data_IF_020445505443
#
_entry.id   IF_020445505443
#
_cell.length_a   1.000
_cell.length_b   1.000
_cell.length_c   1.000
_cell.angle_alpha   90.00
_cell.angle_beta   90.00
_cell.angle_gamma   90.00
#
_symmetry.space_group_name_H-M   'P 1'
#
loop_
_entity.id
_entity.type
_entity.pdbx_description
1 polymer ?
#
# COMPACT_ATOMS: atom_id res chain seq x y z
N UNK A 1 -9.39 0.97 14.39
CA UNK A 1 -10.71 1.03 15.80
C UNK A 1 -11.58 -0.13 15.23
N UNK A 2 -12.45 0.71 13.96
CA UNK A 2 -13.41 -0.26 13.58
C UNK A 2 -13.13 -1.67 12.93
N UNK A 3 -12.48 -1.65 11.90
CA UNK A 3 -11.70 -2.86 11.90
C UNK A 3 -11.42 -4.04 12.46
N UNK A 4 -10.76 -3.72 13.53
CA UNK A 4 -10.39 -4.55 14.53
C UNK A 4 -11.06 -5.21 15.69
N UNK A 5 -11.99 -4.35 15.74
CA UNK A 5 -13.64 -4.37 16.69
C UNK A 5 -14.40 -5.26 15.94
N UNK A 6 -14.54 -5.39 14.53
CA UNK A 6 -15.42 -6.39 13.66
C UNK A 6 -15.28 -7.44 13.03
N UNK A 7 -13.93 -7.58 13.18
CA UNK A 7 -13.45 -8.65 11.97
C UNK A 7 -12.07 -9.31 12.81
N UNK A 8 -11.52 -8.65 14.28
CA UNK A 8 -10.44 -9.15 14.67
C UNK A 8 -8.97 -10.08 13.83
N UNK A 9 -8.85 -9.18 12.97
CA UNK A 9 -7.68 -10.03 11.83
C UNK A 9 -6.68 -10.25 12.60
N UNK A 10 -6.16 -9.77 13.58
CA UNK A 10 -4.56 -10.43 14.48
C UNK A 10 -3.75 -9.35 13.67
N UNK A 11 -2.32 -9.67 13.62
CA UNK A 11 -1.41 -8.73 13.45
C UNK A 11 -1.78 -8.36 11.68
N UNK A 12 -1.61 -7.33 11.45
CA UNK A 12 -1.87 -6.51 9.86
C UNK A 12 -0.83 -5.88 9.67
N UNK A 13 -0.05 -5.51 8.44
CA UNK A 13 0.33 -4.76 7.31
C UNK A 13 -0.62 -4.23 6.57
N UNK A 14 -0.52 -2.83 6.24
CA UNK A 14 -1.15 -2.10 5.21
C UNK A 14 0.00 -1.53 3.94
N UNK A 15 -0.22 -1.04 2.79
CA UNK A 15 0.30 -0.48 1.61
C UNK A 15 -0.69 0.10 0.51
N UNK A 16 -0.29 1.33 0.40
CA UNK A 16 -1.10 2.13 -0.43
C UNK A 16 -0.32 2.23 -1.59
N UNK A 17 -1.21 2.38 -3.12
CA UNK A 17 -0.23 3.02 -4.05
C UNK A 17 0.82 4.13 -4.34
N UNK A 18 1.70 3.79 -4.81
CA UNK A 18 2.73 5.23 -4.97
C UNK A 18 3.57 5.44 -4.27
N UNK A 19 3.13 4.12 -2.74
CA UNK A 19 4.57 4.32 -1.62
C UNK A 19 5.54 3.55 -2.13
N UNK A 20 6.03 2.75 -2.94
CA UNK A 20 6.76 2.18 -3.61
C UNK A 20 6.53 2.20 -4.91
N UNK A 21 7.92 2.19 -6.07
CA UNK A 21 8.21 2.13 -7.29
C UNK A 21 7.29 1.04 -8.12
N UNK A 22 7.56 0.02 -7.43
CA UNK A 22 6.71 -1.07 -7.83
C UNK A 22 5.17 -1.33 -7.38
N UNK A 23 4.42 -0.17 -7.09
CA UNK A 23 3.23 -0.31 -6.85
C UNK A 23 2.45 1.36 -7.18
N UNK A 24 2.60 1.77 -8.01
CA UNK A 24 2.92 3.12 -8.56
C UNK A 24 1.50 3.95 -8.67
N UNK A 25 1.59 5.26 -8.78
CA UNK A 25 0.10 6.05 -8.50
C UNK A 25 -0.94 5.53 -9.24
N UNK A 26 -1.00 5.44 -10.12
CA UNK A 26 -1.66 4.73 -11.33
C UNK A 26 -2.70 3.74 -10.50
N UNK A 27 -1.95 2.54 -9.83
CA UNK A 27 -2.73 1.82 -9.56
C UNK A 27 -3.89 2.28 -8.71
N UNK A 28 -4.06 3.01 -8.09
CA UNK A 28 -5.34 4.18 -7.54
C UNK A 28 -6.45 3.60 -8.34
N UNK A 29 -6.85 3.49 -9.86
CA UNK A 29 -7.46 3.02 -10.79
C UNK A 29 -7.94 1.67 -10.53
N UNK A 30 -7.30 0.67 -10.62
CA UNK A 30 -7.67 -0.45 -10.04
C UNK A 30 -8.58 -0.87 -8.74
N UNK A 31 -7.67 -0.23 -7.51
CA UNK A 31 -7.84 0.11 -6.50
C UNK A 31 -9.64 0.41 -6.19
N UNK A 32 -9.63 1.64 -7.09
CA UNK A 32 -11.04 2.51 -6.69
C UNK A 32 -11.88 1.45 -7.39
N UNK A 33 -11.73 0.56 -8.35
CA UNK A 33 -12.58 -0.30 -9.67
C UNK A 33 -13.04 -1.17 -8.12
N UNK A 34 -12.23 -2.04 -7.62
CA UNK A 34 -12.39 -2.96 -6.71
C UNK A 34 -13.31 -2.53 -5.85
N UNK A 35 -13.38 -0.93 -4.90
CA UNK A 35 -14.31 -0.25 -4.24
C UNK A 35 -15.29 -0.32 -4.79
N UNK A 36 -15.64 -0.11 -5.91
CA UNK A 36 -16.63 -0.11 -6.64
C UNK A 36 -16.73 1.49 -6.82
N UNK A 37 -18.11 2.21 -6.07
CA UNK A 37 -18.21 3.87 -6.04
C UNK A 37 -17.82 4.72 -5.12
N UNK A 38 -16.56 4.70 -4.62
CA UNK A 38 -15.83 5.55 -3.47
C UNK A 38 -16.81 6.91 -3.67
N UNK A 39 -17.20 7.72 -5.31
CA UNK A 39 -17.53 9.07 -4.92
C UNK A 39 -19.36 9.02 -4.75
N UNK A 40 -19.86 8.07 -5.05
CA UNK A 40 -21.25 8.23 -4.18
C UNK A 40 -20.90 7.56 -2.92
N UNK A 41 -20.29 7.04 -2.46
CA UNK A 41 -19.91 6.26 -1.17
C UNK A 41 -19.99 6.91 -0.18
N UNK A 42 -18.63 7.84 -0.25
CA UNK A 42 -17.93 8.63 0.48
C UNK A 42 -17.49 10.18 0.24
N UNK A 43 -17.55 10.41 -1.26
CA UNK A 43 -17.28 11.58 -1.66
C UNK A 43 -16.01 11.95 -2.28
N UNK A 44 -15.33 10.30 -2.51
CA UNK A 44 -13.51 10.78 -2.83
C UNK A 44 -13.66 10.07 -4.23
N UNK A 45 -13.18 11.24 -4.87
CA UNK A 45 -12.97 10.92 -6.54
C UNK A 45 -11.39 11.25 -6.93
N UNK A 46 -10.64 10.54 -8.22
CA UNK A 46 -9.54 11.04 -8.52
C UNK A 46 -9.45 11.93 -9.44
N UNK A 47 -8.72 12.40 -9.74
CA UNK A 47 -8.34 13.20 -10.59
C UNK A 47 -7.19 12.89 -11.83
N UNK A 48 -7.30 13.19 -13.07
CA UNK A 48 -5.84 12.93 -13.78
C UNK A 48 -4.92 12.27 -13.41
N UNK A 49 -4.09 12.78 -12.66
CA UNK A 49 -3.29 12.42 -12.31
C UNK A 49 -3.02 11.16 -11.23
N UNK A 50 -4.21 10.50 -11.05
CA UNK A 50 -4.92 9.47 -9.72
C UNK A 50 -4.42 10.24 -8.36
N UNK A 51 -4.69 11.51 -8.08
CA UNK A 51 -4.44 12.22 -6.86
C UNK A 51 -6.10 12.13 -6.15
N UNK A 52 -6.55 11.69 -4.94
CA UNK A 52 -7.25 11.39 -4.47
C UNK A 52 -7.74 13.12 -4.03
N UNK A 53 -9.73 13.10 -3.91
CA UNK A 53 -9.80 14.52 -3.93
C UNK A 53 -11.02 13.96 -2.65
N UNK A 54 -11.05 14.79 -1.68
CA UNK A 54 -9.95 15.44 -1.12
C UNK A 54 -8.50 15.21 -0.83
N UNK A 55 -7.63 16.17 -0.99
CA UNK A 55 -6.45 15.55 -0.69
C UNK A 55 -5.77 14.81 0.03
N UNK A 56 -6.68 15.01 1.48
CA UNK A 56 -6.44 14.02 2.58
C UNK A 56 -7.19 13.07 2.65
N UNK A 57 -7.02 12.25 1.60
CA UNK A 57 -7.54 11.08 1.70
C UNK A 57 -6.00 9.77 1.77
N UNK A 58 -6.67 8.59 1.69
CA UNK A 58 -5.95 7.44 1.81
C UNK A 58 -6.43 6.39 1.50
N UNK A 59 -5.88 5.46 0.49
CA UNK A 59 -6.78 4.28 -0.21
C UNK A 59 -5.42 2.94 -0.01
N UNK A 60 -5.74 1.71 -0.30
CA UNK A 60 -4.64 0.84 0.14
C UNK A 60 -5.38 -0.70 0.48
N UNK A 61 -4.61 -1.44 0.81
CA UNK A 61 -5.10 -2.83 1.10
C UNK A 61 -4.37 -3.02 2.49
N UNK A 62 -4.95 -3.90 3.53
CA UNK A 62 -4.69 -4.48 4.72
C UNK A 62 -4.71 -5.77 4.55
N UNK A 63 -3.57 -6.14 4.92
CA UNK A 63 -3.62 -8.15 4.54
C UNK A 63 -2.69 -8.41 6.25
N UNK A 64 -2.98 -9.84 6.62
CA UNK A 64 -2.49 -10.03 7.56
C UNK A 64 -1.30 -10.84 7.42
N UNK A 65 -0.30 -10.39 8.60
CA UNK A 65 0.94 -10.53 8.56
C UNK A 65 1.75 -11.60 9.78
N UNK A 66 2.60 -12.27 9.59
CA UNK A 66 2.94 -12.76 10.38
C UNK A 66 4.69 -11.90 11.01
N UNK A 67 5.35 -11.17 9.94
CA UNK A 67 6.02 -10.38 9.88
C UNK A 67 5.86 -8.77 9.74
N UNK A 68 6.05 -7.97 10.07
CA UNK A 68 5.17 -6.63 9.78
C UNK A 68 6.26 -5.97 8.95
N UNK A 69 5.42 -5.34 7.96
CA UNK A 69 5.75 -4.41 6.45
C UNK A 69 5.52 -3.64 6.96
N UNK A 70 6.53 -2.89 6.34
CA UNK A 70 6.08 -1.21 5.90
C UNK A 70 6.98 -0.65 4.71
N UNK A 71 6.25 -0.46 3.61
CA UNK A 71 6.81 0.46 2.76
C UNK A 71 8.07 1.19 2.54
N UNK A 72 7.92 2.04 3.92
CA UNK A 72 9.30 2.57 4.24
C UNK A 72 10.64 2.12 4.42
N UNK A 73 10.70 0.64 4.67
CA UNK A 73 11.26 -0.18 4.73
C UNK A 73 12.29 -0.67 2.99
N UNK A 74 11.77 -0.27 2.44
CA UNK A 74 12.06 -0.26 1.14
C UNK A 74 11.91 0.77 0.00
N UNK A 75 11.60 1.91 0.63
CA UNK A 75 11.75 3.69 0.07
C UNK A 75 12.76 3.76 0.10
N UNK A 76 13.78 4.46 -0.91
CA UNK A 76 15.39 5.18 -0.53
C UNK A 76 14.67 6.84 0.17
N UNK A 77 13.99 7.35 -0.37
CA UNK A 77 13.36 8.40 0.09
C UNK A 77 14.10 9.27 1.17
N UNK A 78 15.19 10.05 1.49
CA UNK A 78 15.55 10.86 2.23
C UNK A 78 14.52 12.15 2.87
N UNK A 79 14.61 11.55 4.41
CA UNK A 79 13.97 12.88 4.79
C UNK A 79 12.45 12.88 4.65
N UNK A 80 11.64 11.91 4.61
CA UNK A 80 10.41 11.56 4.19
C UNK A 80 9.47 11.77 5.59
N UNK A 81 8.74 12.73 5.75
CA UNK A 81 7.80 13.44 6.70
C UNK A 81 7.11 12.20 7.01
N UNK A 82 6.23 11.17 6.28
CA UNK A 82 5.26 10.22 6.41
C UNK A 82 6.51 8.69 6.68
N UNK A 83 7.24 8.93 6.94
CA UNK A 83 8.80 7.74 7.23
C UNK A 83 8.00 6.54 8.22
N UNK A 84 7.71 6.19 8.39
CA UNK A 84 7.33 4.43 9.18
C UNK A 84 8.42 3.59 10.00
N UNK A 85 9.27 3.19 9.00
CA UNK A 85 10.22 2.83 9.35
C UNK A 85 11.54 2.95 8.38
N UNK A 86 12.76 2.66 9.52
CA UNK A 86 14.04 2.89 8.31
C UNK A 86 14.21 2.08 7.30
N UNK A 87 15.07 2.44 6.08
CA UNK A 87 15.43 2.17 4.82
C UNK A 87 16.29 1.04 4.66
N UNK A 88 16.23 -0.29 4.49
CA UNK A 88 16.99 -0.98 4.00
C UNK A 88 17.18 -1.48 2.98
N UNK A 89 18.37 -1.28 2.29
CA UNK A 89 18.58 -1.56 1.10
C UNK A 89 19.37 -2.59 0.39
N UNK A 90 19.15 -3.76 1.58
CA UNK A 90 19.37 -4.89 1.31
C UNK A 90 18.14 -5.91 1.63
N UNK A 91 17.40 -5.22 1.74
CA UNK A 91 15.67 -5.89 2.33
C UNK A 91 15.19 -6.89 1.20
N UNK A 92 14.63 -6.06 -0.04
CA UNK A 92 13.86 -7.09 -1.15
C UNK A 92 15.29 -8.46 -1.45
N UNK A 93 16.49 -7.63 -1.53
CA UNK A 93 17.27 -9.51 -1.58
C UNK A 93 17.14 -10.62 -0.68
N UNK A 94 16.84 -9.70 0.36
CA UNK A 94 17.14 -10.73 1.54
C UNK A 94 15.58 -11.85 1.92
N UNK A 95 14.70 -10.70 1.43
CA UNK A 95 13.03 -11.71 2.09
C UNK A 95 12.19 -11.42 0.55
N UNK A 96 12.75 -11.34 -0.88
CA UNK A 96 11.82 -10.49 -1.60
C UNK A 96 11.86 -11.46 -3.00
N UNK A 97 13.47 -11.42 -3.32
CA UNK A 97 14.19 -11.40 -4.26
C UNK A 97 13.96 -13.36 -4.36
N UNK A 98 12.85 -13.92 -5.13
CA UNK A 98 12.71 -15.56 -5.63
C UNK A 98 14.06 -15.60 -5.98
N UNK A 99 14.51 -16.34 -5.66
CA UNK A 99 15.93 -17.81 -6.36
C UNK A 99 15.69 -18.26 -7.83
N UNK A 100 15.41 -17.90 -8.89
CA UNK A 100 15.25 -18.80 -9.77
C UNK A 100 13.83 -19.24 -10.15
N UNK A 101 13.76 -18.83 -11.25
CA UNK A 101 12.58 -19.41 -12.11
C UNK A 101 11.58 -20.62 -11.81
N UNK A 102 10.43 -20.29 -11.67
CA UNK A 102 9.33 -21.28 -11.85
C UNK A 102 7.81 -20.48 -11.22
N UNK A 103 8.04 -19.23 -12.30
CA UNK A 103 6.34 -19.12 -12.09
C UNK A 103 5.44 -19.08 -12.41
N UNK A 104 4.33 -19.45 -11.61
CA UNK A 104 3.12 -20.77 -11.82
C UNK A 104 2.65 -19.73 -13.44
N UNK A 105 2.92 -20.76 -14.50
CA UNK A 105 1.24 -20.76 -15.47
C UNK A 105 0.80 -20.96 -15.24
#
# INVERSE_FOLDING_TARGET
ADVERRFAPGPTSDMNPGSLPDWPMAEQQPLFDLLGDPETAIGVTLNDSYLMMPIKSVSGLRFPTSTHFASCQLCPRPRCPGRRAAYDALLFDRRYRIAGEGGIT
#
